data_IF_159589468715
#
_entry.id   IF_159589468715
#
_cell.length_a   1.000
_cell.length_b   1.000
_cell.length_c   1.000
_cell.angle_alpha   90.00
_cell.angle_beta   90.00
_cell.angle_gamma   90.00
#
_symmetry.space_group_name_H-M   'P 1'
#
loop_
_entity.id
_entity.type
_entity.pdbx_description
1 polymer ?
#
# COMPACT_ATOMS: atom_id res chain seq x y z
N UNK A 1 22.98 -15.52 8.97
CA UNK A 1 22.05 -15.62 9.51
C UNK A 1 20.99 -14.65 8.28
N UNK A 2 20.24 -15.40 7.80
CA UNK A 2 18.89 -14.00 7.47
C UNK A 2 18.71 -13.07 8.90
N UNK A 3 18.76 -11.96 8.39
CA UNK A 3 17.79 -11.20 9.19
C UNK A 3 16.73 -10.94 9.30
N UNK A 4 16.20 -11.06 10.20
CA UNK A 4 14.41 -11.11 10.02
C UNK A 4 13.98 -9.77 9.67
N UNK A 5 12.99 -8.91 9.09
CA UNK A 5 11.72 -8.02 7.94
C UNK A 5 11.84 -7.40 9.65
N UNK A 6 11.92 -5.96 9.64
CA UNK A 6 11.47 -4.81 10.29
C UNK A 6 10.87 -3.73 9.98
N UNK A 7 10.41 -3.52 11.10
CA UNK A 7 9.14 -2.13 10.12
C UNK A 7 9.84 -1.10 9.50
N UNK A 8 11.51 -0.62 10.43
CA UNK A 8 12.39 0.03 9.60
C UNK A 8 13.08 -0.65 8.11
N UNK A 9 12.92 -2.09 8.18
CA UNK A 9 13.16 -2.02 6.98
C UNK A 9 12.08 -2.29 5.92
N UNK A 10 11.20 -2.34 6.32
CA UNK A 10 9.88 -1.82 5.74
C UNK A 10 9.77 -0.66 5.08
N UNK A 11 9.65 0.40 6.09
CA UNK A 11 9.89 2.07 5.57
C UNK A 11 11.25 2.26 4.34
N UNK A 12 12.50 1.66 4.62
CA UNK A 12 13.30 2.13 4.15
C UNK A 12 13.10 1.25 2.46
N UNK A 13 12.63 0.07 2.08
CA UNK A 13 12.48 0.10 0.91
C UNK A 13 10.87 0.40 0.58
N UNK A 14 10.38 0.34 1.02
CA UNK A 14 9.07 1.64 0.59
C UNK A 14 9.51 3.01 0.15
N UNK A 15 10.28 3.74 0.69
CA UNK A 15 11.24 5.09 0.54
C UNK A 15 12.15 4.74 -0.44
N UNK A 16 12.61 4.18 -0.25
CA UNK A 16 13.77 3.70 -2.19
C UNK A 16 12.93 3.14 -3.10
N UNK A 17 11.68 2.51 -3.23
CA UNK A 17 10.78 1.90 -4.67
C UNK A 17 9.56 2.72 -4.97
N UNK A 18 8.69 3.80 -3.67
CA UNK A 18 7.69 4.07 -4.36
C UNK A 18 7.63 5.75 -4.54
N UNK A 19 7.19 6.28 -4.82
CA UNK A 19 7.30 7.94 -4.82
C UNK A 19 7.12 8.56 -3.71
N UNK A 20 7.77 9.03 -3.25
CA UNK A 20 7.58 10.22 -2.26
C UNK A 20 6.44 10.51 -1.55
N UNK A 21 5.05 11.09 -2.41
CA UNK A 21 4.38 11.65 -2.18
C UNK A 21 3.19 10.68 -1.78
N UNK A 22 3.40 9.20 -1.59
CA UNK A 22 2.56 8.39 -0.75
C UNK A 22 2.95 8.35 0.72
N UNK A 23 3.97 8.80 0.59
CA UNK A 23 4.58 8.87 1.89
C UNK A 23 3.72 10.00 2.83
N UNK A 24 2.72 10.01 3.28
CA UNK A 24 1.84 11.45 3.58
C UNK A 24 1.03 10.77 5.06
N UNK A 25 0.96 9.42 5.23
CA UNK A 25 0.35 9.07 6.24
C UNK A 25 1.60 8.29 7.42
N UNK A 26 1.19 9.16 8.61
CA UNK A 26 2.09 8.20 9.45
C UNK A 26 1.63 6.91 10.20
N UNK A 27 2.47 5.96 9.98
CA UNK A 27 2.37 4.50 10.36
C UNK A 27 3.39 3.94 10.83
N UNK A 28 3.32 2.89 11.63
CA UNK A 28 4.48 2.66 12.42
C UNK A 28 4.59 0.77 11.95
N UNK A 29 3.70 0.81 10.85
CA UNK A 29 4.03 -0.52 10.12
C UNK A 29 3.46 -2.17 10.88
N UNK A 30 3.53 -2.32 11.95
CA UNK A 30 3.28 -3.35 13.03
C UNK A 30 2.01 -4.16 12.54
N UNK A 31 1.07 -3.89 11.63
CA UNK A 31 -0.07 -5.03 11.15
C UNK A 31 0.88 -5.19 9.51
N UNK A 32 1.17 -4.73 8.58
CA UNK A 32 2.07 -4.46 8.13
C UNK A 32 2.77 -5.61 7.79
N UNK A 33 3.73 -5.27 8.67
CA UNK A 33 4.71 -6.57 9.55
C UNK A 33 4.33 -7.49 9.52
N UNK A 34 3.23 -7.27 10.18
CA UNK A 34 2.87 -9.53 10.73
C UNK A 34 1.77 -10.08 9.49
N UNK A 35 1.36 -8.96 9.02
CA UNK A 35 0.77 -9.93 7.44
C UNK A 35 2.26 -10.01 7.06
N UNK A 36 3.03 -9.95 6.28
CA UNK A 36 4.04 -10.25 5.65
C UNK A 36 4.96 -11.28 5.90
N UNK A 37 4.47 -11.61 7.28
CA UNK A 37 5.68 -12.70 8.21
C UNK A 37 4.46 -13.79 7.68
N UNK A 38 2.91 -13.58 8.01
CA UNK A 38 2.31 -14.50 8.33
C UNK A 38 2.49 -15.18 6.55
N UNK A 39 2.12 -14.22 5.60
CA UNK A 39 2.45 -14.85 4.26
C UNK A 39 4.03 -15.14 3.56
N UNK A 40 5.19 -15.21 4.74
CA UNK A 40 6.52 -15.73 4.24
C UNK A 40 7.25 -14.67 4.03
N UNK A 41 7.24 -13.53 4.21
CA UNK A 41 7.76 -12.73 3.66
C UNK A 41 8.82 -12.14 5.04
N UNK A 42 10.02 -13.10 4.97
CA UNK A 42 10.65 -12.84 6.55
C UNK A 42 11.91 -12.16 6.51
N UNK A 43 12.24 -11.02 5.25
CA UNK A 43 13.48 -10.97 5.22
C UNK A 43 13.61 -9.59 3.99
N UNK A 44 14.51 -8.51 4.48
CA UNK A 44 14.65 -7.60 3.51
C UNK A 44 14.10 -7.65 1.94
N UNK A 45 15.26 -7.89 1.82
CA UNK A 45 15.37 -8.77 0.48
C UNK A 45 14.22 -9.34 -0.33
N UNK A 46 13.42 -10.29 0.45
CA UNK A 46 11.91 -10.73 -0.11
C UNK A 46 11.04 -9.73 -0.33
N UNK A 47 11.03 -8.83 1.28
CA UNK A 47 9.93 -7.98 0.27
C UNK A 47 10.37 -6.68 -0.68
N UNK A 48 11.68 -6.54 -0.60
CA UNK A 48 12.03 -5.65 -1.35
C UNK A 48 11.91 -5.96 -3.28
N UNK A 49 11.77 -7.37 -3.56
CA UNK A 49 11.88 -8.09 -4.21
C UNK A 49 10.44 -8.05 -4.61
N UNK A 50 9.45 -8.20 -3.61
CA UNK A 50 8.00 -8.45 -3.86
C UNK A 50 7.48 -6.89 -4.49
N UNK A 51 7.95 -5.73 -3.27
CA UNK A 51 7.20 -4.40 -3.73
C UNK A 51 7.40 -4.49 -5.51
N UNK A 52 9.58 -4.73 -5.66
CA UNK A 52 9.86 -4.45 -6.62
C UNK A 52 8.88 -5.35 -7.99
N UNK A 53 8.32 -6.19 -8.11
CA UNK A 53 7.77 -7.32 -8.80
C UNK A 53 6.69 -6.62 -9.23
N UNK A 54 5.44 -6.26 -8.05
CA UNK A 54 4.39 -5.30 -8.68
C UNK A 54 4.27 -4.27 -8.66
N UNK A 55 5.30 -3.29 -8.24
CA UNK A 55 5.63 -2.16 -8.58
C UNK A 55 4.30 -1.23 -9.44
N UNK A 56 4.49 -1.43 -11.28
CA UNK A 56 3.97 -0.96 -12.01
C UNK A 56 2.63 -1.39 -11.84
N UNK A 57 1.70 -2.17 -11.63
CA UNK A 57 0.51 -2.63 -11.51
C UNK A 57 0.36 -1.85 -9.82
N UNK A 58 0.82 -1.88 -9.21
CA UNK A 58 0.44 -1.37 -7.75
C UNK A 58 -0.04 0.18 -8.11
N UNK A 59 1.30 0.82 -8.89
CA UNK A 59 1.09 2.10 -8.98
C UNK A 59 -0.22 2.42 -10.10
N UNK A 60 -0.22 1.84 -11.03
CA UNK A 60 -1.56 2.19 -12.18
C UNK A 60 -2.47 2.04 -11.47
N UNK A 61 -2.72 1.40 -10.48
CA UNK A 61 -4.00 1.44 -9.71
C UNK A 61 -4.05 2.45 -8.40
N UNK A 62 -3.15 3.10 -8.30
CA UNK A 62 -2.82 4.27 -7.51
C UNK A 62 -3.26 5.32 -8.44
N UNK A 63 -3.01 5.18 -9.65
CA UNK A 63 -3.08 6.46 -10.28
C UNK A 63 -4.44 6.35 -11.17
N UNK A 64 -5.10 5.68 -11.08
CA UNK A 64 -6.21 5.15 -11.68
C UNK A 64 -7.27 6.52 -11.24
N UNK A 65 -8.14 6.68 -12.71
CA UNK A 65 -8.83 8.13 -12.72
C UNK A 65 -10.21 7.58 -11.97
N UNK A 66 -10.57 8.32 -10.88
CA UNK A 66 -11.91 8.40 -10.00
C UNK A 66 -12.96 8.85 -11.22
N UNK A 67 -14.40 7.78 -10.98
CA UNK A 67 -15.15 8.71 -11.99
C UNK A 67 -15.71 9.83 -10.96
N UNK A 68 -16.79 10.75 -11.93
CA UNK A 68 -17.22 11.92 -12.05
C UNK A 68 -17.94 12.06 -10.40
N UNK A 69 -18.80 10.77 -10.32
CA UNK A 69 -19.42 10.47 -8.85
C UNK A 69 -18.65 10.12 -7.68
N UNK A 70 -17.65 9.54 -7.64
CA UNK A 70 -16.70 9.68 -6.67
C UNK A 70 -15.85 10.48 -6.52
N UNK A 71 -15.90 11.37 -7.37
CA UNK A 71 -14.64 12.73 -7.04
C UNK A 71 -15.62 14.03 -6.49
N UNK A 72 -17.13 13.69 -6.98
CA UNK A 72 -17.77 14.79 -6.25
C UNK A 72 -18.21 14.40 -4.38
N UNK A 73 -18.20 12.96 -4.52
CA UNK A 73 -18.25 12.73 -3.03
C UNK A 73 -17.22 12.97 -2.19
N UNK A 74 -15.93 12.84 -2.82
CA UNK A 74 -14.80 12.78 -1.93
C UNK A 74 -14.80 14.33 -1.68
N UNK A 75 -14.80 15.24 -2.62
CA UNK A 75 -14.65 16.57 -2.69
C UNK A 75 -15.51 17.29 -1.52
N UNK A 76 -16.84 16.73 -1.27
CA UNK A 76 -17.65 17.02 -0.11
C UNK A 76 -17.18 16.58 1.18
N UNK A 77 -16.74 15.42 1.53
CA UNK A 77 -16.08 14.52 2.50
C UNK A 77 -14.55 15.17 3.14
N UNK A 78 -13.90 15.68 2.26
CA UNK A 78 -12.35 15.66 2.37
C UNK A 78 -12.12 17.28 2.15
N UNK A 79 -12.35 17.82 1.20
CA UNK A 79 -12.46 18.85 0.75
C UNK A 79 -11.78 19.08 -0.47
N UNK A 80 -12.24 20.20 -1.55
CA UNK A 80 -11.54 20.10 -3.02
C UNK A 80 -10.69 20.26 -2.95
N UNK A 81 -9.44 21.26 -2.48
CA UNK A 81 -8.43 21.37 -2.71
C UNK A 81 -7.36 20.45 -1.94
N UNK A 82 -7.99 19.70 -1.57
CA UNK A 82 -7.43 17.82 -1.18
C UNK A 82 -7.52 17.01 -2.37
N UNK A 83 -8.65 17.47 -3.14
CA UNK A 83 -9.09 16.11 -3.92
C UNK A 83 -8.20 16.47 -5.06
N UNK A 84 -8.57 17.92 -5.56
CA UNK A 84 -8.28 18.35 -7.13
C UNK A 84 -6.43 18.19 -6.89
N UNK A 85 -5.43 18.24 -5.82
CA UNK A 85 -4.62 18.18 -5.65
C UNK A 85 -3.72 16.72 -5.70
N UNK A 86 -4.71 15.48 -4.76
CA UNK A 86 -4.70 14.21 -5.29
C UNK A 86 -4.97 13.88 -6.84
N UNK A 87 -5.58 14.54 -7.45
CA UNK A 87 -6.24 14.57 -8.99
C UNK A 87 -4.72 14.64 -9.72
N UNK A 88 -4.37 15.74 -9.26
CA UNK A 88 -3.42 16.48 -10.14
C UNK A 88 -2.06 15.03 -10.05
N UNK A 89 -1.79 15.13 -9.38
CA UNK A 89 -0.29 14.22 -8.95
C UNK A 89 -0.32 13.18 -8.71
N UNK A 90 -1.79 12.24 -8.83
CA UNK A 90 -2.37 11.31 -9.27
C UNK A 90 -1.79 10.03 -8.66
N UNK A 91 -2.05 10.41 -7.11
CA UNK A 91 -1.88 9.46 -5.97
C UNK A 91 -3.25 9.17 -4.91
N UNK A 92 -3.56 8.12 -4.55
CA UNK A 92 -4.90 7.92 -3.49
C UNK A 92 -4.05 7.14 -2.20
N UNK A 93 -3.51 6.46 -2.29
CA UNK A 93 -2.86 5.34 -0.88
C UNK A 93 -1.85 6.02 -0.60
N UNK A 94 -1.59 5.93 0.70
CA UNK A 94 -0.44 5.89 1.28
C UNK A 94 0.01 4.46 1.29
N UNK A 95 1.56 4.71 1.60
CA UNK A 95 2.45 3.53 2.04
C UNK A 95 1.62 2.18 2.27
N UNK A 96 0.93 2.27 3.82
CA UNK A 96 0.43 0.63 3.73
C UNK A 96 -0.49 0.03 3.32
N UNK A 97 -1.13 1.12 2.71
CA UNK A 97 -2.73 0.26 1.44
C UNK A 97 -1.60 -0.23 0.22
N UNK A 98 -0.74 0.99 -0.06
CA UNK A 98 -0.10 0.04 -1.36
C UNK A 98 0.88 -1.73 -0.86
N UNK A 99 1.20 -1.57 0.26
CA UNK A 99 1.73 -2.88 0.44
C UNK A 99 0.33 -3.95 0.97
N UNK A 100 -0.66 -3.53 1.25
CA UNK A 100 -2.13 -4.49 0.80
C UNK A 100 -2.28 -4.85 -0.30
N UNK A 101 -2.38 -3.74 -1.04
CA UNK A 101 -2.86 -4.02 -2.64
C UNK A 101 -1.21 -4.89 -3.23
N UNK A 102 0.03 -4.87 -2.66
CA UNK A 102 0.67 -5.77 -3.11
C UNK A 102 0.58 -7.23 -2.81
N UNK A 103 -0.18 -7.43 -1.87
CA UNK A 103 -0.34 -8.79 -0.98
C UNK A 103 -1.13 -9.08 -1.73
N UNK A 104 -2.38 -8.24 -2.09
CA UNK A 104 -3.37 -8.96 -3.21
C UNK A 104 -3.20 -9.33 -4.06
N UNK A 105 -2.44 -8.64 -5.02
CA UNK A 105 -1.81 -8.90 -6.34
C UNK A 105 -0.87 -9.99 -6.38
N UNK A 106 -0.20 -10.34 -5.41
CA UNK A 106 0.94 -11.64 -5.02
C UNK A 106 0.07 -13.09 -4.74
N UNK A 107 -0.37 -12.81 -3.48
CA UNK A 107 -1.38 -13.85 -2.77
C UNK A 107 -3.08 -14.29 -3.22
N UNK A 108 -3.69 -12.93 -3.63
CA UNK A 108 -5.06 -13.30 -4.54
C UNK A 108 -5.97 -13.72 -3.49
N UNK A 109 -6.91 -14.44 -3.49
CA UNK A 109 -7.83 -14.97 -2.70
C UNK A 109 -7.53 -15.33 -1.56
N UNK A 110 -6.08 -15.69 -1.06
CA UNK A 110 -5.73 -15.70 0.16
C UNK A 110 -5.71 -14.86 0.71
N UNK A 111 -4.72 -14.02 0.82
CA UNK A 111 -4.61 -12.44 1.18
C UNK A 111 -6.01 -11.89 1.45
N UNK A 112 -6.66 -11.78 0.16
CA UNK A 112 -8.61 -11.32 0.77
C UNK A 112 -9.14 -11.89 1.64
N UNK A 113 -8.96 -13.29 2.10
CA UNK A 113 -9.58 -14.15 3.11
C UNK A 113 -8.63 -13.65 4.12
N UNK A 114 -7.75 -13.72 4.88
CA UNK A 114 -6.95 -13.50 5.34
C UNK A 114 -7.35 -11.78 5.79
N UNK A 115 -7.52 -11.04 4.91
CA UNK A 115 -7.69 -9.50 5.24
C UNK A 115 -9.05 -9.47 5.98
N UNK A 116 -9.86 -10.41 5.47
CA UNK A 116 -11.69 -10.08 5.62
C UNK A 116 -11.37 -10.79 7.47
N UNK A 117 -10.86 -12.01 7.46
CA UNK A 117 -10.67 -12.30 9.01
C UNK A 117 -10.17 -11.52 9.50
N UNK A 118 -8.96 -10.71 9.19
CA UNK A 118 -8.69 -9.59 10.23
C UNK A 118 -9.25 -8.28 10.47
N UNK A 119 -10.58 -8.23 9.51
CA UNK A 119 -11.35 -7.18 9.48
C UNK A 119 -13.16 -7.28 9.97
N UNK A 120 -12.99 -8.82 10.55
CA UNK A 120 -14.30 -9.49 10.90
C UNK A 120 -15.65 -8.76 9.80
N UNK A 121 -15.38 -9.20 8.45
CA UNK A 121 -16.45 -8.94 7.87
C UNK A 121 -16.39 -10.41 7.09
#
# INVERSE_FOLDING_TARGET
MQSTLTEKDIYEVLRQTLPRQNDFASCDYTEELQELLDFGVTSKLMFLDLIVRHRQEVLAIDEDPLDDFHVQYYKSEYGEEYIDERIKDKFWFAYPALIRITLELEFGEKYKSYSNKRDNI
#
